data_IF_678408011037
#
_entry.id   IF_678408011037
#
_cell.length_a   1.000
_cell.length_b   1.000
_cell.length_c   1.000
_cell.angle_alpha   90.00
_cell.angle_beta   90.00
_cell.angle_gamma   90.00
#
_symmetry.space_group_name_H-M   'P 1'
#
loop_
_entity.id
_entity.type
_entity.pdbx_description
1 polymer ?
#
# COMPACT_ATOMS: atom_id res chain seq x y z
N UNK A 1 -50.55 52.35 -9.23
CA UNK A 1 -50.93 51.31 -10.52
C UNK A 1 -49.57 50.98 -9.85
N UNK A 2 -50.23 49.36 -9.57
CA UNK A 2 -48.75 48.25 -9.12
C UNK A 2 -48.73 47.21 -10.25
N UNK A 3 -47.26 46.99 -10.72
CA UNK A 3 -47.09 46.11 -11.41
C UNK A 3 -45.86 45.33 -10.96
N UNK A 4 -46.08 44.04 -9.69
CA UNK A 4 -45.18 43.16 -9.91
C UNK A 4 -44.87 42.31 -10.49
N UNK A 5 -44.46 41.35 -11.71
CA UNK A 5 -44.01 40.07 -11.46
C UNK A 5 -43.10 39.53 -12.67
N UNK A 6 -41.98 39.81 -12.51
CA UNK A 6 -40.71 38.80 -12.72
C UNK A 6 -40.56 37.72 -12.59
N UNK A 7 -41.52 37.15 -13.38
CA UNK A 7 -41.78 35.28 -13.36
C UNK A 7 -40.74 34.72 -14.20
N UNK A 8 -39.29 34.72 -13.67
CA UNK A 8 -38.16 33.89 -14.13
C UNK A 8 -38.48 32.51 -14.70
N UNK A 9 -38.12 31.78 -15.90
CA UNK A 9 -38.30 30.79 -16.77
C UNK A 9 -37.49 29.55 -15.71
N UNK A 10 -38.29 28.35 -15.57
CA UNK A 10 -37.23 27.56 -14.85
C UNK A 10 -36.39 26.87 -15.79
N UNK A 11 -34.54 27.23 -15.24
CA UNK A 11 -33.94 26.42 -16.28
C UNK A 11 -33.88 24.89 -16.38
N UNK A 12 -33.79 24.26 -17.46
CA UNK A 12 -33.72 23.20 -17.65
C UNK A 12 -32.40 22.36 -17.63
N UNK A 13 -32.90 21.63 -16.68
CA UNK A 13 -31.62 20.58 -16.00
C UNK A 13 -31.23 20.21 -16.95
N UNK A 14 -30.04 20.48 -17.17
CA UNK A 14 -28.77 20.06 -18.54
C UNK A 14 -27.81 18.73 -17.61
N UNK A 15 -28.01 17.60 -18.67
CA UNK A 15 -27.60 16.10 -18.28
C UNK A 15 -25.91 16.40 -18.23
N UNK A 16 -25.65 15.50 -16.47
CA UNK A 16 -24.71 16.22 -16.42
C UNK A 16 -23.98 14.71 -16.76
N UNK A 17 -23.09 14.05 -17.24
CA UNK A 17 -22.27 13.10 -16.91
C UNK A 17 -20.97 12.60 -16.21
N UNK A 18 -21.63 12.06 -15.15
CA UNK A 18 -20.63 11.88 -14.03
C UNK A 18 -20.01 10.77 -14.49
N UNK A 19 -18.53 11.52 -14.47
CA UNK A 19 -17.43 9.77 -14.49
C UNK A 19 -17.04 9.47 -13.08
N UNK A 20 -17.45 8.83 -12.76
CA UNK A 20 -16.77 8.30 -11.14
C UNK A 20 -15.47 7.45 -11.74
N UNK A 21 -14.49 8.62 -11.04
CA UNK A 21 -13.11 8.17 -11.47
C UNK A 21 -12.80 7.22 -10.42
N UNK A 22 -12.77 6.11 -10.75
CA UNK A 22 -12.22 4.89 -9.73
C UNK A 22 -10.84 4.36 -9.35
N UNK A 23 -9.94 5.23 -8.50
CA UNK A 23 -8.70 4.78 -8.30
C UNK A 23 -8.72 3.62 -7.56
N UNK A 24 -8.11 2.83 -8.00
CA UNK A 24 -7.57 1.39 -6.71
C UNK A 24 -6.54 1.87 -5.75
N UNK A 25 -6.35 1.26 -4.83
CA UNK A 25 -5.69 1.88 -3.86
C UNK A 25 -5.19 3.71 -3.35
N UNK A 26 -6.79 4.11 -3.97
CA UNK A 26 -6.33 5.83 -4.05
C UNK A 26 -5.33 6.02 -4.58
N UNK A 27 -5.04 5.50 -6.17
CA UNK A 27 -4.19 5.79 -6.53
C UNK A 27 -3.05 5.49 -6.73
N UNK A 28 -2.47 5.05 -5.35
CA UNK A 28 -1.36 4.75 -5.11
C UNK A 28 -0.66 3.27 -6.03
N UNK A 29 0.86 3.15 -5.93
CA UNK A 29 1.27 2.16 -6.69
C UNK A 29 0.84 1.09 -5.29
N UNK A 30 0.83 0.03 -6.41
CA UNK A 30 0.84 -1.59 -5.10
C UNK A 30 1.83 -1.51 -4.36
N UNK A 31 1.87 -2.06 -3.26
CA UNK A 31 3.03 -1.96 -2.59
C UNK A 31 3.91 -3.07 -2.90
N UNK A 32 5.19 -2.99 -2.93
CA UNK A 32 6.37 -4.23 -3.36
C UNK A 32 5.94 -5.48 -2.29
N UNK A 33 6.01 -6.81 -2.71
CA UNK A 33 5.82 -7.46 -2.31
C UNK A 33 6.84 -7.71 -1.03
N UNK A 34 6.22 -7.94 -0.10
CA UNK A 34 6.81 -8.19 1.35
C UNK A 34 6.58 -9.45 2.64
N UNK A 35 7.12 -9.87 2.86
CA UNK A 35 7.07 -11.51 3.89
C UNK A 35 7.39 -10.94 5.28
N UNK A 36 6.31 -10.59 6.15
CA UNK A 36 6.42 -10.71 7.43
C UNK A 36 6.43 -11.63 8.26
N UNK A 37 6.98 -12.02 8.97
CA UNK A 37 7.41 -13.36 9.79
C UNK A 37 6.97 -12.81 11.38
N UNK A 38 6.23 -12.93 12.29
CA UNK A 38 5.76 -12.96 13.33
C UNK A 38 6.09 -14.08 14.60
N UNK A 39 5.99 -13.89 15.59
CA UNK A 39 5.81 -14.86 16.60
C UNK A 39 7.14 -14.78 17.39
N UNK A 40 7.18 -15.38 18.86
CA UNK A 40 8.67 -15.37 19.76
C UNK A 40 9.48 -17.10 19.54
N UNK A 41 9.03 -17.63 18.52
CA UNK A 41 9.27 -18.81 17.88
C UNK A 41 10.75 -18.65 17.03
N UNK A 42 10.84 -17.36 16.51
CA UNK A 42 11.94 -16.82 15.67
C UNK A 42 13.02 -16.98 16.86
N UNK A 43 12.94 -16.58 17.58
CA UNK A 43 14.26 -16.46 18.89
C UNK A 43 14.22 -17.79 19.51
N UNK A 44 13.75 -18.66 19.64
CA UNK A 44 14.09 -20.15 19.93
C UNK A 44 14.84 -21.01 18.67
N UNK A 45 14.98 -20.23 17.61
CA UNK A 45 15.36 -20.87 16.13
C UNK A 45 16.68 -20.16 16.10
N UNK A 46 17.18 -19.10 17.37
CA UNK A 46 18.46 -18.39 16.80
C UNK A 46 17.69 -17.21 16.19
N UNK A 47 16.89 -16.72 16.20
CA UNK A 47 16.81 -15.02 15.19
C UNK A 47 16.37 -14.39 15.82
N UNK A 48 16.95 -13.62 16.68
CA UNK A 48 17.40 -11.95 17.86
C UNK A 48 17.13 -11.05 16.92
N UNK A 49 16.61 -10.34 17.63
CA UNK A 49 16.01 -8.58 17.54
C UNK A 49 17.44 -7.87 17.35
N UNK A 50 17.61 -7.15 15.87
CA UNK A 50 19.14 -6.21 15.49
C UNK A 50 20.41 -7.20 15.39
N UNK A 51 20.24 -8.85 14.81
CA UNK A 51 21.20 -9.39 13.74
C UNK A 51 20.40 -8.87 12.50
N UNK A 52 22.02 -8.94 11.81
CA UNK A 52 21.63 -8.48 10.42
C UNK A 52 21.91 -10.11 9.74
N UNK A 53 20.70 -10.66 8.79
CA UNK A 53 20.00 -11.90 7.99
C UNK A 53 20.73 -11.81 6.50
N UNK A 54 20.51 -12.96 6.18
CA UNK A 54 21.14 -12.99 4.55
C UNK A 54 19.57 -13.55 3.79
N UNK A 55 19.23 -12.94 2.91
CA UNK A 55 17.85 -13.63 2.42
C UNK A 55 18.60 -13.96 0.97
N UNK A 56 18.14 -15.60 0.80
CA UNK A 56 18.46 -16.43 -0.07
C UNK A 56 17.22 -16.62 -1.21
N UNK A 57 17.22 -16.30 -2.29
CA UNK A 57 16.32 -16.60 -3.45
C UNK A 57 16.13 -17.09 -4.01
N UNK A 58 16.11 -18.48 -4.57
CA UNK A 58 15.89 -20.49 -5.06
C UNK A 58 14.80 -20.20 -5.59
N UNK A 59 14.39 -21.09 -6.99
CA UNK A 59 13.17 -21.23 -7.58
C UNK A 59 12.10 -22.17 -6.93
N UNK A 60 11.53 -21.48 -6.61
CA UNK A 60 10.18 -21.40 -5.72
C UNK A 60 10.22 -21.68 -4.13
N UNK A 61 11.55 -20.92 -3.39
CA UNK A 61 12.30 -20.99 -2.20
C UNK A 61 12.73 -19.56 -1.63
N UNK A 62 12.60 -19.17 -0.48
CA UNK A 62 13.01 -18.39 0.17
C UNK A 62 14.12 -18.84 1.59
N UNK A 63 14.98 -18.72 1.63
CA UNK A 63 15.87 -19.19 2.58
C UNK A 63 16.09 -18.01 3.71
N UNK A 64 16.23 -17.94 4.86
CA UNK A 64 16.58 -17.25 5.46
C UNK A 64 17.35 -17.54 6.87
N UNK A 65 18.74 -16.86 6.32
CA UNK A 65 19.92 -17.52 7.58
C UNK A 65 20.31 -16.24 8.27
N UNK A 66 20.79 -16.82 9.55
CA UNK A 66 22.20 -15.62 10.21
C UNK A 66 22.72 -15.29 9.39
N UNK A 67 23.56 -14.06 9.27
CA UNK A 67 24.28 -13.19 9.25
C UNK A 67 25.68 -13.87 9.68
N UNK A 68 26.46 -14.75 9.36
CA UNK A 68 28.06 -14.87 9.71
C UNK A 68 28.64 -13.56 9.68
N UNK A 69 29.13 -12.58 10.55
CA UNK A 69 30.03 -11.62 10.44
C UNK A 69 30.82 -12.27 10.24
N UNK A 70 31.79 -11.66 9.14
CA UNK A 70 33.48 -12.36 8.91
C UNK A 70 34.05 -11.41 9.42
N UNK A 71 34.76 -11.90 10.11
CA UNK A 71 36.34 -10.43 10.51
C UNK A 71 36.87 -9.15 9.76
N UNK A 72 36.52 -9.90 8.21
CA UNK A 72 36.96 -9.12 6.94
C UNK A 72 35.74 -8.19 6.86
N UNK A 73 34.32 -8.34 7.38
CA UNK A 73 33.31 -6.77 7.37
C UNK A 73 33.69 -5.88 8.86
N UNK A 74 34.74 -6.11 9.64
CA UNK A 74 34.86 -4.83 10.69
C UNK A 74 36.00 -3.91 10.12
#
# INVERSE_FOLDING_TARGET
MARADSTSEPAVPQARKSIVGYRPNGGRPNPLPQLTIKGRWLEQWGFIKGQPVNIIAEQGQLIIRIATVREDDL
#
